data_IF_450256939318
#
_entry.id   IF_450256939318
#
_cell.length_a   1.000
_cell.length_b   1.000
_cell.length_c   1.000
_cell.angle_alpha   90.00
_cell.angle_beta   90.00
_cell.angle_gamma   90.00
#
_symmetry.space_group_name_H-M   'P 1'
#
loop_
_entity.id
_entity.type
_entity.pdbx_description
1 polymer ?
#
# COMPACT_ATOMS: atom_id res chain seq x y z
N UNK A 1 11.90 6.05 -3.45
CA UNK A 1 11.76 4.76 -4.34
C UNK A 1 10.51 4.04 -3.96
N UNK A 2 9.78 4.00 -2.75
CA UNK A 2 8.90 2.98 -2.69
C UNK A 2 7.73 4.18 -2.60
N UNK A 3 7.43 5.24 -2.18
CA UNK A 3 6.57 6.36 -2.22
C UNK A 3 6.42 6.80 -4.04
N UNK A 4 7.00 6.73 -4.86
CA UNK A 4 6.82 6.60 -5.98
C UNK A 4 6.35 5.59 -6.89
N UNK A 5 7.27 4.65 -6.50
CA UNK A 5 6.65 3.01 -7.25
C UNK A 5 5.42 2.73 -6.79
N UNK A 6 4.93 2.91 -5.71
CA UNK A 6 3.23 3.06 -4.90
C UNK A 6 2.50 3.96 -5.98
N UNK A 7 2.72 5.18 -5.83
CA UNK A 7 1.87 6.08 -6.76
C UNK A 7 1.68 5.63 -8.45
N UNK A 8 2.83 5.25 -8.81
CA UNK A 8 2.40 4.75 -10.03
C UNK A 8 2.25 3.46 -10.43
N UNK A 9 1.75 2.47 -9.13
CA UNK A 9 0.71 1.66 -9.48
C UNK A 9 -0.73 1.95 -9.13
N UNK A 10 -1.09 3.44 -8.52
CA UNK A 10 -2.30 4.20 -8.92
C UNK A 10 -2.60 4.66 -9.85
N UNK A 11 -1.20 5.66 -10.80
CA UNK A 11 -1.73 6.26 -11.75
C UNK A 11 -1.96 5.76 -13.06
N UNK A 12 -1.24 4.78 -13.80
CA UNK A 12 -0.52 3.83 -14.30
C UNK A 12 -1.85 2.71 -14.87
N UNK A 13 -3.13 2.64 -15.32
CA UNK A 13 -3.96 1.96 -15.26
C UNK A 13 -3.19 0.59 -15.66
N UNK A 14 -2.29 0.21 -16.45
CA UNK A 14 -1.72 -1.35 -16.37
C UNK A 14 -1.34 -2.19 -15.17
N UNK A 15 -0.71 -1.09 -14.29
CA UNK A 15 -0.20 -1.16 -13.16
C UNK A 15 -1.31 -1.17 -12.42
N UNK A 16 -2.39 -0.57 -12.12
CA UNK A 16 -3.40 -0.27 -11.47
C UNK A 16 -4.20 -1.59 -11.19
N UNK A 17 -3.73 -2.40 -12.11
CA UNK A 17 -4.57 -3.80 -12.45
C UNK A 17 -3.83 -4.71 -11.39
N UNK A 18 -2.33 -4.72 -11.28
CA UNK A 18 -2.16 -5.39 -10.21
C UNK A 18 -2.51 -5.36 -8.90
N UNK A 19 -2.60 -3.74 -8.44
CA UNK A 19 -2.62 -3.57 -7.43
C UNK A 19 -4.06 -3.21 -7.04
N UNK A 20 -4.78 -3.48 -8.10
CA UNK A 20 -6.77 -3.37 -7.12
C UNK A 20 -6.96 -4.92 -6.72
N UNK A 21 -6.16 -5.74 -7.08
CA UNK A 21 -6.03 -6.85 -5.58
C UNK A 21 -6.12 -6.48 -4.66
N UNK A 22 -5.24 -5.99 -4.09
CA UNK A 22 -4.51 -5.12 -2.88
C UNK A 22 -5.39 -4.63 -2.28
N UNK A 23 -6.10 -3.46 -2.98
CA UNK A 23 -7.21 -2.83 -2.79
C UNK A 23 -8.74 -2.89 -2.79
N UNK A 24 -8.91 -4.07 -3.43
CA UNK A 24 -10.07 -4.87 -3.40
C UNK A 24 -10.46 -5.54 -1.95
N UNK A 25 -9.46 -5.22 -0.95
CA UNK A 25 -9.98 -5.75 0.54
C UNK A 25 -11.16 -4.97 1.01
N UNK A 26 -11.77 -5.43 1.27
CA UNK A 26 -13.42 -4.54 2.15
C UNK A 26 -13.32 -4.53 3.37
N UNK A 27 -12.23 -5.18 3.93
CA UNK A 27 -12.09 -5.21 5.34
C UNK A 27 -10.42 -4.82 5.78
N UNK A 28 -10.12 -4.21 6.47
CA UNK A 28 -9.01 -3.96 6.78
C UNK A 28 -8.49 -4.91 7.94
N UNK A 29 -7.90 -5.61 8.01
CA UNK A 29 -6.87 -6.04 8.96
C UNK A 29 -5.73 -6.63 8.49
N UNK A 30 -4.98 -7.12 9.23
CA UNK A 30 -2.97 -7.07 8.85
C UNK A 30 -2.83 -8.48 7.92
N UNK A 31 -3.81 -8.90 7.41
CA UNK A 31 -4.17 -9.91 6.09
C UNK A 31 -4.07 -9.22 5.15
N UNK A 32 -5.25 -8.03 5.30
CA UNK A 32 -5.32 -6.96 3.73
C UNK A 32 -3.96 -6.97 3.45
N UNK A 33 -2.46 -6.65 4.23
CA UNK A 33 -1.45 -6.49 3.71
C UNK A 33 -0.45 -7.53 2.86
N UNK A 34 -1.70 -8.58 3.21
CA UNK A 34 -0.80 -10.32 2.20
C UNK A 34 -1.55 -10.53 1.14
N UNK A 35 -2.72 -9.83 1.13
CA UNK A 35 -3.68 -9.81 0.15
C UNK A 35 -3.03 -8.92 -1.58
N UNK A 36 -2.01 -9.69 -2.48
CA UNK A 36 -1.49 -8.96 -2.96
C UNK A 36 -0.92 -9.73 -4.71
N UNK A 37 -0.91 -9.41 -5.58
CA UNK A 37 -0.08 -9.88 -7.03
C UNK A 37 0.65 -10.49 -7.04
N UNK A 38 1.12 -11.34 -7.20
CA UNK A 38 2.50 -12.12 -7.45
C UNK A 38 3.68 -11.18 -7.76
N UNK A 39 3.44 -10.81 -8.95
CA UNK A 39 3.99 -10.02 -10.01
C UNK A 39 4.38 -8.60 -9.05
N UNK A 40 3.32 -8.14 -8.26
CA UNK A 40 3.41 -6.65 -7.82
C UNK A 40 4.42 -6.72 -6.06
N UNK A 41 4.51 -8.06 -5.73
CA UNK A 41 5.04 -9.01 -4.90
C UNK A 41 6.99 -8.45 -5.07
N UNK A 42 7.34 -9.50 -6.38
CA UNK A 42 8.35 -9.05 -6.82
C UNK A 42 8.48 -7.56 -7.33
N UNK A 43 7.66 -6.91 -7.79
CA UNK A 43 8.17 -5.71 -8.35
C UNK A 43 8.77 -5.09 -6.88
N UNK A 44 7.89 -4.84 -5.93
CA UNK A 44 8.61 -4.00 -4.80
C UNK A 44 9.43 -4.13 -4.07
N UNK A 45 9.67 -5.68 -3.92
CA UNK A 45 11.03 -5.98 -3.03
C UNK A 45 11.72 -6.17 -4.11
N UNK A 46 12.12 -5.74 -5.31
CA UNK A 46 13.00 -5.93 -6.56
C UNK A 46 13.43 -4.42 -6.81
N UNK A 47 12.11 -3.42 -6.57
CA UNK A 47 12.37 -1.91 -6.51
C UNK A 47 13.18 -1.57 -5.29
N UNK A 48 13.07 -2.33 -4.19
CA UNK A 48 13.60 -1.78 -2.98
C UNK A 48 15.32 -2.95 -2.19
N UNK A 49 15.48 -3.99 -3.16
CA UNK A 49 16.14 -4.97 -2.76
C UNK A 49 17.58 -4.60 -3.70
N UNK A 50 17.42 -4.40 -4.95
CA UNK A 50 18.30 -4.09 -5.76
C UNK A 50 19.22 -3.41 -6.04
N UNK A 51 18.99 -1.90 -5.22
CA UNK A 51 19.78 -1.29 -5.07
C UNK A 51 20.62 -1.53 -3.85
N UNK A 52 20.56 -2.13 -2.38
CA UNK A 52 21.15 -2.77 -1.61
C UNK A 52 21.81 -3.76 -2.13
N UNK A 53 21.46 -4.42 -3.22
CA UNK A 53 22.64 -5.50 -3.58
C UNK A 53 23.50 -5.16 -4.02
N UNK A 54 23.64 -4.07 -5.07
CA UNK A 54 24.06 -3.42 -5.98
C UNK A 54 25.53 -2.53 -5.18
N UNK A 55 24.80 -1.87 -3.77
CA UNK A 55 25.79 -1.16 -3.05
C UNK A 55 26.65 -2.30 -2.36
N UNK A 56 26.40 -3.56 -2.37
CA UNK A 56 26.69 -4.27 -1.64
C UNK A 56 27.07 -4.61 -0.22
N UNK A 57 25.60 -4.09 0.02
CA UNK A 57 25.26 -4.41 1.51
C UNK A 57 25.35 -5.93 1.75
N UNK A 58 25.11 -6.35 3.08
CA UNK A 58 25.38 -8.03 3.92
C UNK A 58 23.99 -8.48 3.53
N UNK A 59 23.51 -9.72 2.84
CA UNK A 59 22.29 -10.06 2.97
C UNK A 59 21.63 -10.59 4.02
N UNK A 60 22.31 -10.49 5.37
CA UNK A 60 22.00 -10.77 6.48
C UNK A 60 21.21 -9.08 7.06
N UNK A 61 21.91 -7.85 6.91
CA UNK A 61 21.21 -6.60 6.41
C UNK A 61 20.29 -6.26 6.28
N UNK A 62 20.00 -6.74 5.11
CA UNK A 62 18.72 -7.18 3.58
C UNK A 62 17.71 -7.67 4.45
N UNK A 63 17.62 -8.79 4.79
CA UNK A 63 16.79 -9.45 5.48
C UNK A 63 16.33 -9.06 6.67
N UNK A 64 16.97 -8.36 7.40
CA UNK A 64 16.44 -7.99 8.80
C UNK A 64 15.45 -6.64 8.18
N UNK A 65 16.10 -6.15 7.52
CA UNK A 65 15.50 -4.88 6.75
C UNK A 65 14.28 -5.32 6.23
N UNK A 66 13.98 -6.25 5.30
CA UNK A 66 13.26 -6.71 4.31
C UNK A 66 11.62 -7.22 6.06
N UNK A 67 12.50 -7.89 6.58
CA UNK A 67 11.44 -7.92 7.71
C UNK A 67 10.75 -7.23 8.53
N UNK A 68 11.56 -6.41 8.67
CA UNK A 68 11.50 -5.03 9.58
C UNK A 68 9.94 -4.30 8.43
N UNK A 69 10.18 -4.00 7.54
CA UNK A 69 9.39 -3.42 6.20
C UNK A 69 8.00 -4.56 6.54
N UNK A 70 8.32 -5.89 6.54
CA UNK A 70 6.78 -7.12 6.62
C UNK A 70 6.11 -6.49 7.73
N UNK A 71 6.63 -6.78 8.96
CA UNK A 71 6.47 -5.96 10.44
C UNK A 71 5.29 -4.95 10.49
N UNK A 72 6.20 -3.79 9.47
CA UNK A 72 5.85 -2.46 10.07
C UNK A 72 4.72 -2.55 8.57
N UNK A 73 4.40 -2.54 7.40
CA UNK A 73 3.54 -2.84 6.62
C UNK A 73 2.34 -3.90 7.36
N UNK A 74 2.27 -4.81 7.75
CA UNK A 74 1.36 -5.59 8.42
C UNK A 74 0.62 -4.65 10.07
N UNK A 75 1.52 -4.02 10.33
CA UNK A 75 0.91 -2.57 11.38
C UNK A 75 0.18 -2.05 10.87
N UNK A 76 0.52 -1.34 9.07
CA UNK A 76 -0.40 -0.50 8.41
C UNK A 76 -1.56 -0.52 8.26
N UNK A 77 -1.96 -1.98 8.13
CA UNK A 77 -3.29 -2.74 7.72
C UNK A 77 -4.04 -3.37 8.43
N UNK A 78 -2.91 -3.06 9.99
CA UNK A 78 -3.58 -3.97 11.41
C UNK A 78 -5.16 -2.85 11.38
N UNK A 79 -6.20 -3.53 12.00
CA UNK A 79 -7.63 -3.54 12.48
C UNK A 79 -7.30 -2.36 14.12
N UNK A 80 -6.36 -1.89 13.90
CA UNK A 80 -5.75 -1.33 15.47
C UNK A 80 -6.09 0.31 15.15
N UNK A 81 -7.47 0.95 16.51
CA UNK A 81 -8.26 1.76 16.45
C UNK A 81 -7.00 3.14 17.91
N UNK A 82 -6.54 3.86 17.15
CA UNK A 82 -6.55 4.44 18.59
C UNK A 82 -5.87 6.17 18.04
N UNK A 83 -5.25 6.85 18.75
CA UNK A 83 -4.99 8.05 18.32
C UNK A 83 -3.94 8.35 18.31
N UNK A 84 -3.52 7.98 16.42
CA UNK A 84 -2.46 8.52 16.27
C UNK A 84 -2.26 10.16 15.67
N UNK A 85 -2.90 11.21 16.21
CA UNK A 85 -2.43 11.93 15.31
C UNK A 85 -1.47 12.70 15.50
N UNK A 86 -0.75 13.08 16.68
CA UNK A 86 0.68 13.45 16.91
C UNK A 86 2.08 12.57 16.03
N UNK A 87 1.66 10.96 16.37
CA UNK A 87 2.81 10.66 15.22
C UNK A 87 2.46 9.92 14.37
N UNK A 88 1.05 9.79 13.91
CA UNK A 88 0.75 10.05 12.23
C UNK A 88 1.45 10.89 11.43
N UNK A 89 1.15 12.09 11.68
CA UNK A 89 2.41 13.55 11.23
C UNK A 89 3.88 13.29 10.94
N UNK A 90 4.16 12.11 11.39
CA UNK A 90 5.56 11.80 11.71
C UNK A 90 6.07 10.69 10.76
N UNK A 91 5.11 9.22 11.21
CA UNK A 91 5.01 7.59 10.70
C UNK A 91 3.55 7.67 10.23
N UNK A 92 3.99 6.86 8.94
CA UNK A 92 2.70 6.25 8.34
C UNK A 92 1.93 5.53 9.42
N UNK A 93 1.09 5.15 9.97
CA UNK A 93 0.11 4.47 11.40
C UNK A 93 -0.88 4.08 10.70
N UNK A 94 -1.66 2.92 11.10
CA UNK A 94 -2.70 2.04 10.63
C UNK A 94 -4.16 3.27 10.23
N UNK A 95 -4.56 4.29 10.94
CA UNK A 95 -5.14 5.50 9.58
C UNK A 95 -5.04 6.14 8.98
N UNK A 96 -3.72 6.20 9.09
CA UNK A 96 -3.20 6.69 7.39
C UNK A 96 -3.09 6.28 6.02
N UNK A 97 -2.90 4.39 6.52
CA UNK A 97 -2.74 3.61 5.23
C UNK A 97 -4.16 2.86 5.48
N UNK A 98 -4.98 3.29 6.23
CA UNK A 98 -6.25 2.75 5.90
C UNK A 98 -7.51 4.17 5.17
N UNK A 99 -6.91 5.20 5.41
CA UNK A 99 -7.51 6.17 4.59
C UNK A 99 -6.81 6.09 3.09
N UNK A 100 -5.34 5.43 2.59
CA UNK A 100 -5.16 5.16 1.58
C UNK A 100 -6.32 3.90 0.79
N UNK A 101 -6.80 3.08 1.63
CA UNK A 101 -7.59 2.06 1.16
C UNK A 101 -9.16 2.34 1.28
N UNK A 102 -9.19 3.42 1.89
CA UNK A 102 -10.53 4.11 1.72
C UNK A 102 -11.48 4.02 0.25
N UNK A 103 -12.68 3.59 0.33
CA UNK A 103 -13.80 3.48 -0.82
C UNK A 103 -14.37 5.10 -1.05
N UNK A 104 -13.79 5.94 0.15
CA UNK A 104 -14.14 7.36 0.27
C UNK A 104 -13.94 8.34 -0.74
N UNK A 105 -14.25 9.15 -1.48
CA UNK A 105 -13.46 10.02 -2.44
C UNK A 105 -12.53 10.66 -1.95
N UNK A 106 -12.73 10.75 -0.79
CA UNK A 106 -11.11 12.01 -0.81
C UNK A 106 -9.71 11.15 -0.18
N UNK A 107 -10.22 9.45 0.10
CA UNK A 107 -8.88 8.74 0.34
C UNK A 107 -8.27 8.66 -1.02
N UNK A 108 -9.12 8.61 -2.06
CA UNK A 108 -8.71 8.23 -3.69
C UNK A 108 -6.86 8.77 -4.18
N UNK A 109 -6.12 8.37 -4.43
CA UNK A 109 -5.08 8.62 -4.84
C UNK A 109 -4.36 9.32 -3.30
N UNK A 110 -4.75 8.87 -2.29
CA UNK A 110 -3.91 9.98 -1.35
C UNK A 110 -2.76 9.17 -0.64
N UNK A 111 -1.93 9.43 0.39
CA UNK A 111 -1.24 8.37 1.23
C UNK A 111 -0.33 7.12 1.04
N UNK A 112 0.47 7.32 0.05
CA UNK A 112 1.34 6.42 -0.68
C UNK A 112 2.37 6.26 -0.01
N UNK A 113 3.29 7.18 1.01
CA UNK A 113 4.30 6.36 2.06
C UNK A 113 3.73 5.18 2.72
N UNK A 114 4.85 4.61 3.32
CA UNK A 114 5.24 3.18 3.96
C UNK A 114 5.20 3.59 5.30
N UNK A 115 6.56 4.82 5.14
CA UNK A 115 7.28 4.66 6.00
C UNK A 115 6.71 6.26 7.04
N UNK A 116 7.28 7.26 6.09
CA UNK A 116 7.24 8.59 6.39
C UNK A 116 6.31 9.24 5.21
N UNK A 117 4.93 9.78 5.87
CA UNK A 117 4.06 10.26 5.42
C UNK A 117 4.86 12.12 4.46
N UNK A 118 6.13 12.17 5.22
CA UNK A 118 6.67 13.20 4.63
C UNK A 118 7.04 13.57 3.01
N UNK A 119 6.66 12.40 2.28
CA UNK A 119 6.84 12.45 0.77
C UNK A 119 5.39 13.16 0.18
N UNK A 120 4.48 12.70 1.27
CA UNK A 120 3.17 12.49 0.65
C UNK A 120 2.76 14.27 1.19
N UNK A 121 3.00 14.91 1.94
CA UNK A 121 3.14 16.19 2.41
C UNK A 121 3.88 16.93 1.14
N UNK A 122 4.85 16.33 0.67
CA UNK A 122 6.31 17.41 -0.13
C UNK A 122 5.42 17.53 -1.55
N UNK A 123 4.62 15.93 -2.04
CA UNK A 123 3.96 16.16 -3.22
C UNK A 123 2.73 15.98 -3.11
N UNK A 124 2.02 16.99 -2.25
CA UNK A 124 0.58 17.28 -2.37
C UNK A 124 0.07 15.67 -2.26
N UNK A 125 -0.26 15.00 -1.57
CA UNK A 125 -0.93 13.36 -1.81
C UNK A 125 -0.89 13.32 -0.52
N UNK A 126 -0.59 13.89 0.78
CA UNK A 126 -1.17 13.43 2.29
C UNK A 126 -2.63 13.73 2.98
N UNK A 127 -3.17 12.57 2.76
CA UNK A 127 -4.76 13.33 3.46
C UNK A 127 -4.98 12.39 5.14
N UNK A 128 -4.93 12.94 6.49
CA UNK A 128 -4.98 12.67 7.11
C UNK A 128 -6.08 13.17 8.44
N UNK A 129 -7.38 13.46 8.22
CA UNK A 129 -8.56 14.15 8.58
C UNK A 129 -8.23 13.93 10.63
N UNK A 130 -9.06 14.74 11.38
CA UNK A 130 -8.16 14.52 12.53
C UNK A 130 -9.69 13.44 12.99
N UNK A 131 -8.90 12.65 13.90
CA UNK A 131 -10.41 11.38 14.51
C UNK A 131 -11.52 10.96 14.15
N UNK A 132 -11.00 11.37 12.61
CA UNK A 132 -11.91 10.14 11.51
C UNK A 132 -11.61 9.44 10.43
N UNK A 133 -12.29 8.06 10.52
CA UNK A 133 -11.62 6.89 10.28
C UNK A 133 -12.38 6.48 8.54
N UNK A 134 -11.70 5.85 7.66
CA UNK A 134 -13.17 6.03 6.59
C UNK A 134 -14.26 5.14 6.75
N UNK A 135 -15.38 5.43 5.80
CA UNK A 135 -16.29 4.81 6.03
C UNK A 135 -16.38 3.49 5.52
N UNK A 136 -15.95 2.92 5.01
CA UNK A 136 -15.12 1.74 3.74
C UNK A 136 -14.39 1.67 3.18
N UNK A 137 -13.85 0.44 2.85
CA UNK A 137 -12.73 0.16 1.64
C UNK A 137 -12.91 -0.93 0.82
N UNK A 138 -12.34 -0.58 -0.42
CA UNK A 138 -12.57 -1.33 -1.52
C UNK A 138 -12.00 -0.60 -2.42
N UNK A 139 -12.54 -0.70 -4.01
CA UNK A 139 -12.40 -0.21 -4.86
C UNK A 139 -13.73 -0.56 -5.71
N UNK A 140 -14.18 0.55 -6.62
CA UNK A 140 -15.12 1.01 -7.31
C UNK A 140 -15.47 -0.23 -8.24
N UNK A 141 -14.30 -0.68 -8.55
CA UNK A 141 -14.05 -1.63 -10.03
C UNK A 141 -14.43 -3.14 -9.80
N UNK A 142 -15.24 -4.01 -10.25
CA UNK A 142 -15.24 -5.23 -9.75
C UNK A 142 -14.14 -6.41 -9.82
N UNK A 143 -13.42 -6.44 -8.92
CA UNK A 143 -12.18 -7.67 -8.37
C UNK A 143 -12.66 -9.05 -8.66
N UNK A 144 -12.61 -9.56 -9.42
CA UNK A 144 -12.93 -10.92 -9.30
C UNK A 144 -12.28 -11.71 -7.72
N UNK A 145 -13.45 -12.86 -7.09
CA UNK A 145 -13.06 -13.64 -6.13
C UNK A 145 -12.28 -14.73 -6.78
N UNK A 146 -11.64 -15.36 -5.54
CA UNK A 146 -10.75 -16.22 -5.69
C UNK A 146 -9.08 -15.80 -6.62
N UNK A 147 -8.39 -16.89 -5.51
CA UNK A 147 -6.95 -16.70 -6.36
C UNK A 147 -6.60 -16.38 -7.46
N UNK A 148 -6.52 -17.41 -8.38
CA UNK A 148 -6.32 -17.34 -9.40
C UNK A 148 -7.17 -16.78 -10.47
N UNK A 149 -8.25 -16.45 -10.20
CA UNK A 149 -9.13 -15.54 -10.82
C UNK A 149 -8.49 -14.21 -10.72
N UNK A 150 -8.01 -13.66 -9.57
CA UNK A 150 -7.19 -12.58 -8.91
C UNK A 150 -5.75 -11.97 -9.55
N UNK A 151 -4.76 -13.23 -10.28
CA UNK A 151 -3.88 -13.18 -10.67
C UNK A 151 -4.17 -13.12 -12.23
N UNK A 152 -4.82 -13.40 -12.92
CA UNK A 152 -5.06 -13.28 -13.96
C UNK A 152 -6.08 -11.51 -14.49
N UNK A 153 -6.48 -11.06 -13.70
CA UNK A 153 -7.09 -9.80 -13.91
C UNK A 153 -6.43 -8.97 -14.30
N UNK A 154 -5.08 -8.40 -13.47
CA UNK A 154 -4.66 -7.53 -14.56
C UNK A 154 -4.20 -7.51 -16.10
N UNK A 155 -4.19 -8.75 -16.62
CA UNK A 155 -4.37 -9.19 -17.90
C UNK A 155 -5.62 -9.13 -18.72
N UNK A 156 -6.85 -9.23 -17.92
CA UNK A 156 -7.63 -9.62 -18.60
C UNK A 156 -8.73 -8.19 -18.36
N UNK A 157 -8.43 -7.57 -17.62
CA UNK A 157 -9.01 -6.03 -17.07
C UNK A 157 -9.03 -5.11 -18.17
N UNK A 158 -10.25 -4.61 -18.58
CA UNK A 158 -10.29 -3.51 -19.67
C UNK A 158 -9.77 -2.15 -19.00
N UNK A 159 -8.82 -1.72 -19.37
CA UNK A 159 -8.29 -0.65 -18.98
C UNK A 159 -9.18 0.47 -19.49
N UNK A 160 -9.74 1.24 -18.24
CA UNK A 160 -11.28 2.52 -17.99
C UNK A 160 -10.33 3.73 -18.24
#
# INVERSE_FOLDING_TARGET
MQYWFHRLFHRVPFLWGFHAVHHSAKSMDWLAGARMHFAEIILLRGVTSLPLLTLGFLPSVMQAYIGLVYIWSSLLHANLRGDFNRMGHWLALPRFHHWHHAIDPEGVDRNFAIHFPLYDRIFGTHYLPDSTWPSGYGVPEKVPNGYFAQMRYPFVRKAE
#
